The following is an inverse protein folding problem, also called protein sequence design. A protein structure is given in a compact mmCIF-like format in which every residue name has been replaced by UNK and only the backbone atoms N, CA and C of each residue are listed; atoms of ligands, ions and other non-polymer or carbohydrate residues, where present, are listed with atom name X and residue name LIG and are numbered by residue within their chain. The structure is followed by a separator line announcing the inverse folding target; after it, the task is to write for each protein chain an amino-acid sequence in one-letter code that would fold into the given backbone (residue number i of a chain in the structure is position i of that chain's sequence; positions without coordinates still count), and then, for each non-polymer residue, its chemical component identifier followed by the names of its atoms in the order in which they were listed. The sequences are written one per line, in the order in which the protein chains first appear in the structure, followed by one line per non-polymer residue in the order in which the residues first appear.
data_IF_188973577826
#
_entry.id   IF_188973577826
#
_cell.length_a   1.000
_cell.length_b   1.000
_cell.length_c   1.000
_cell.angle_alpha   90.00
_cell.angle_beta   90.00
_cell.angle_gamma   90.00
#
_symmetry.space_group_name_H-M   'P 1'
#
loop_
_entity.id
_entity.type
_entity.pdbx_description
1 polymer ?
#
# COMPACT_ATOMS: atom_id res chain seq x y z
N UNK A 1 24.77 -1.39 2.99
CA UNK A 1 24.09 -2.07 4.47
C UNK A 1 22.73 -1.62 3.87
N UNK A 2 22.22 -3.05 3.95
CA UNK A 2 20.87 -3.56 3.75
C UNK A 2 19.90 -2.94 4.72
N UNK A 3 18.93 -2.34 4.44
CA UNK A 3 17.63 -2.19 5.10
C UNK A 3 16.93 -3.19 5.49
N UNK A 4 16.58 -2.76 7.23
CA UNK A 4 16.33 -4.18 7.88
C UNK A 4 14.93 -5.09 7.26
N UNK A 5 15.12 -6.33 6.97
CA UNK A 5 14.29 -6.91 7.11
C UNK A 5 13.62 -7.84 8.14
N UNK A 6 13.31 -6.75 9.63
CA UNK A 6 12.92 -7.65 10.40
C UNK A 6 11.44 -7.79 10.53
N UNK A 7 11.37 -9.09 10.04
CA UNK A 7 10.02 -9.52 10.36
C UNK A 7 9.12 -9.09 10.66
N UNK A 8 7.88 -9.47 9.95
CA UNK A 8 6.84 -9.19 9.96
C UNK A 8 5.54 -10.54 9.88
N UNK A 9 6.19 -11.77 10.20
CA UNK A 9 5.94 -12.82 9.42
C UNK A 9 4.85 -13.86 10.72
N UNK A 10 4.86 -13.20 12.33
CA UNK A 10 4.19 -13.50 13.00
C UNK A 10 3.26 -12.29 13.66
N UNK A 11 2.72 -11.43 12.75
CA UNK A 11 1.33 -10.53 13.36
C UNK A 11 -0.29 -11.49 13.87
N UNK A 12 -0.88 -11.32 14.41
CA UNK A 12 -1.91 -12.03 14.47
C UNK A 12 -2.74 -10.71 14.07
N UNK A 13 -2.71 -9.76 13.98
CA UNK A 13 -3.16 -9.02 13.56
C UNK A 13 -3.23 -8.76 11.73
N UNK A 14 -1.90 -9.10 11.64
CA UNK A 14 -1.58 -8.71 10.19
C UNK A 14 -2.70 -10.11 9.12
N UNK A 15 -2.27 -10.90 9.93
CA UNK A 15 -2.95 -12.20 8.94
C UNK A 15 -4.72 -12.24 9.30
N UNK A 16 -5.07 -11.60 10.48
CA UNK A 16 -6.69 -11.67 10.63
C UNK A 16 -7.01 -10.30 9.48
N UNK A 17 -5.95 -9.09 9.43
CA UNK A 17 -6.55 -7.92 8.18
C UNK A 17 -6.47 -8.42 6.96
N UNK A 18 -5.94 -9.70 6.24
CA UNK A 18 -5.60 -10.24 5.35
C UNK A 18 -6.24 -11.07 5.15
N UNK A 19 -6.71 -12.02 5.84
CA UNK A 19 -7.40 -13.52 5.70
C UNK A 19 -8.16 -13.60 4.11
N UNK A 20 -8.86 -12.15 4.06
CA UNK A 20 -9.72 -12.55 2.75
C UNK A 20 -9.07 -12.52 1.72
N UNK A 21 -7.67 -11.75 1.53
CA UNK A 21 -6.89 -11.84 0.27
C UNK A 21 -6.58 -13.47 -0.11
N UNK A 22 -5.75 -14.34 1.56
CA UNK A 22 -5.77 -15.65 0.79
C UNK A 22 -6.79 -16.12 0.53
N UNK A 23 -8.01 -16.23 0.61
CA UNK A 23 -8.95 -16.81 0.17
C UNK A 23 -9.62 -16.11 -1.22
N UNK A 24 -9.55 -15.40 -1.72
CA UNK A 24 -9.29 -14.43 -2.84
C UNK A 24 -7.92 -14.99 -3.87
N UNK A 25 -6.99 -14.79 -3.65
CA UNK A 25 -5.85 -15.43 -4.29
C UNK A 25 -4.97 -16.21 -4.36
N UNK A 26 -5.55 -17.29 -3.36
CA UNK A 26 -4.74 -18.07 -2.65
C UNK A 26 -3.72 -18.28 -1.44
N UNK A 27 -3.48 -18.79 -0.56
CA UNK A 27 -2.04 -18.87 0.00
C UNK A 27 -1.24 -18.19 -1.14
N UNK A 28 -0.73 -19.20 -2.08
CA UNK A 28 0.55 -18.70 -2.50
C UNK A 28 0.83 -17.51 -3.07
N UNK A 29 -0.45 -17.07 -3.43
CA UNK A 29 -0.70 -15.54 -3.73
C UNK A 29 -0.15 -14.28 -2.59
N UNK A 30 -1.57 -14.79 -1.74
CA UNK A 30 -0.54 -13.78 -1.05
C UNK A 30 0.27 -13.71 -0.51
N UNK A 31 0.97 -14.63 -0.27
CA UNK A 31 2.59 -14.74 -0.17
C UNK A 31 3.27 -14.18 -0.66
N UNK A 32 2.86 -14.12 -2.00
CA UNK A 32 3.75 -13.87 -3.27
C UNK A 32 3.31 -12.05 -3.15
N UNK A 33 2.55 -11.19 -2.81
CA UNK A 33 2.07 -9.78 -2.85
C UNK A 33 2.91 -9.39 -1.27
N UNK A 34 2.54 -10.27 -0.45
CA UNK A 34 3.61 -10.14 1.23
C UNK A 34 4.88 -9.36 0.98
N UNK A 35 5.55 -10.83 -0.26
CA UNK A 35 7.23 -10.54 -0.34
C UNK A 35 7.19 -9.71 -1.31
N UNK A 36 6.59 -8.62 -2.17
CA UNK A 36 6.65 -7.99 -3.15
C UNK A 36 7.03 -6.68 -2.89
N UNK A 37 8.11 -6.09 -3.28
CA UNK A 37 8.11 -4.70 -3.08
C UNK A 37 7.37 -4.03 -4.10
N UNK A 38 6.69 -2.67 -4.31
CA UNK A 38 6.09 -2.15 -5.80
C UNK A 38 6.71 -0.57 -5.27
N UNK A 39 6.87 0.49 -6.59
CA UNK A 39 6.88 1.64 -5.91
C UNK A 39 6.10 2.63 -6.74
N UNK A 40 5.61 3.16 -6.37
CA UNK A 40 4.48 4.07 -7.08
C UNK A 40 5.08 5.45 -7.52
N UNK A 41 5.32 5.75 -8.32
CA UNK A 41 5.74 7.37 -9.01
C UNK A 41 4.82 8.22 -9.27
N UNK A 42 4.08 9.27 -8.95
CA UNK A 42 3.32 10.30 -8.64
C UNK A 42 2.19 9.64 -7.98
N UNK A 43 2.07 10.41 -6.99
CA UNK A 43 0.78 10.02 -5.77
C UNK A 43 -0.38 10.89 -6.28
N UNK A 44 -0.82 11.07 -7.58
CA UNK A 44 -1.69 12.45 -7.93
C UNK A 44 -3.06 11.05 -7.85
N UNK A 45 -4.04 11.96 -9.26
CA UNK A 45 -5.70 11.12 -8.84
C UNK A 45 -5.58 9.69 -9.96
N UNK A 46 -4.45 8.89 -9.68
CA UNK A 46 -4.13 7.90 -9.94
C UNK A 46 -3.29 6.96 -9.00
N UNK A 47 -2.31 7.26 -8.84
CA UNK A 47 -1.12 7.06 -7.72
C UNK A 47 -1.69 6.76 -6.44
N UNK A 48 -2.42 7.81 -5.98
CA UNK A 48 -3.04 7.73 -4.37
C UNK A 48 -3.76 6.46 -4.19
N UNK A 49 -4.99 6.15 -5.14
CA UNK A 49 -5.74 5.34 -5.53
C UNK A 49 -4.98 3.85 -5.26
N UNK A 50 -4.18 3.95 -6.59
CA UNK A 50 -3.25 3.08 -6.88
C UNK A 50 -2.10 2.49 -5.19
N UNK A 51 -1.64 3.37 -4.71
CA UNK A 51 -0.90 2.90 -3.14
C UNK A 51 -1.77 2.40 -2.47
N UNK A 52 -3.14 2.83 -2.39
CA UNK A 52 -4.11 2.53 -1.64
C UNK A 52 -4.67 1.01 -1.38
N UNK A 53 -5.25 0.62 -2.98
CA UNK A 53 -5.07 -1.03 -3.70
C UNK A 53 -3.90 -1.98 -3.32
N UNK A 54 -2.65 -1.08 -3.31
CA UNK A 54 -1.83 -2.07 -3.21
C UNK A 54 -1.49 -2.64 -1.40
N UNK A 55 -2.00 -1.45 -0.77
CA UNK A 55 -1.47 -1.44 0.59
C UNK A 55 -2.58 -1.95 1.19
N UNK A 56 -3.75 -2.62 0.72
CA UNK A 56 -5.28 -3.16 1.20
C UNK A 56 -4.98 -4.41 0.42
N UNK A 57 -3.85 -4.93 -0.36
CA UNK A 57 -4.34 -6.22 -1.30
C UNK A 57 -2.83 -6.85 -0.63
N UNK A 58 -2.10 -6.43 0.41
CA UNK A 58 -1.55 -6.64 1.49
C UNK A 58 0.03 -6.34 0.58
N UNK A 59 0.39 -5.82 0.17
CA UNK A 59 1.92 -5.67 -0.72
C UNK A 59 2.88 -5.19 0.32
N UNK A 60 3.84 -5.55 0.98
CA UNK A 60 4.69 -6.25 2.09
C UNK A 60 5.64 -4.50 2.03
N UNK A 61 5.92 -4.10 0.67
CA UNK A 61 7.06 -3.18 0.78
C UNK A 61 6.04 -2.25 -0.09
N UNK A 62 6.03 -0.97 0.00
CA UNK A 62 5.71 0.41 -1.00
C UNK A 62 6.47 1.65 -0.65
N UNK A 63 7.65 1.98 -1.91
CA UNK A 63 7.78 3.05 -2.19
C UNK A 63 7.15 4.29 -3.10
N UNK A 64 6.61 5.48 -2.07
CA UNK A 64 5.77 6.35 -2.77
C UNK A 64 7.25 7.82 -3.08
N UNK A 65 6.54 7.95 -4.53
CA UNK A 65 8.01 9.01 -4.60
C UNK A 65 6.83 10.41 -5.78
N UNK A 66 6.24 10.96 -4.69
CA UNK A 66 5.85 12.31 -5.48
C UNK A 66 7.04 13.20 -4.73
N UNK A 67 6.54 14.80 -5.56
CA UNK A 67 7.22 16.18 -5.43
C UNK A 67 6.37 17.33 -5.61
N UNK A 68 4.92 17.09 -5.49
CA UNK A 68 4.09 17.89 -5.34
C UNK A 68 3.47 18.06 -3.67
N UNK A 69 2.54 18.85 -3.77
CA UNK A 69 2.25 19.26 -2.32
C UNK A 69 0.48 19.05 -2.51
N UNK A 70 0.14 18.82 -1.23
CA UNK A 70 -1.18 18.83 -1.83
C UNK A 70 -2.10 19.83 -1.39
N UNK A 71 -2.89 20.39 -2.60
CA UNK A 71 -3.35 21.52 -2.67
C UNK A 71 -4.97 21.28 -2.55
N UNK A 72 -6.00 22.33 -1.97
CA UNK A 72 -7.36 22.30 -2.33
C UNK A 72 -8.05 21.27 -3.79
N UNK A 73 -7.79 21.76 -4.78
CA UNK A 73 -7.99 21.59 -6.06
C UNK A 73 -7.85 20.39 -6.51
N UNK A 74 -7.36 19.55 -5.30
CA UNK A 74 -7.15 18.07 -5.57
C UNK A 74 -8.37 17.26 -4.73
N UNK A 75 -8.75 18.02 -4.15
CA UNK A 75 -10.35 16.93 -3.62
C UNK A 75 -10.66 15.97 -4.18
N UNK A 76 -11.21 16.38 -5.50
CA UNK A 76 -12.01 16.08 -6.41
C UNK A 76 -11.68 14.61 -7.13
N UNK A 77 -10.34 14.04 -6.86
CA UNK A 77 -9.21 13.32 -7.49
C UNK A 77 -7.97 12.26 -6.97
N UNK A 78 -8.05 13.32 -5.56
CA UNK A 78 -6.75 12.47 -4.93
C UNK A 78 -7.13 12.11 -3.51
N UNK A 79 -6.88 10.82 -3.44
CA UNK A 79 -7.31 9.92 -2.20
C UNK A 79 -7.13 11.04 -0.86
N UNK A 80 -5.78 11.24 -0.55
CA UNK A 80 -4.74 11.81 0.65
C UNK A 80 -5.32 13.60 0.52
N UNK A 81 -5.97 14.32 -0.47
CA UNK A 81 -6.54 15.38 -0.46
C UNK A 81 -7.83 15.81 0.54
N UNK A 82 -7.51 16.21 1.81
CA UNK A 82 -8.44 15.95 3.18
C UNK A 82 -8.32 17.44 3.42
N UNK A 83 -9.62 17.97 3.85
CA UNK A 83 -9.10 18.89 4.91
C UNK A 83 -8.86 19.00 6.49
N UNK A 84 -7.35 19.41 6.53
CA UNK A 84 -7.00 19.73 7.82
C UNK A 84 -6.35 17.82 8.51
N UNK A 85 -5.53 17.98 8.64
CA UNK A 85 -5.08 16.63 9.50
C UNK A 85 -4.80 17.45 10.95
#
# INVERSE_FOLDING_TARGET
MAPGTTAVIDDPDLARRFQGLERLYGVAGAARLRAAHVVVIGIGGVGSWAAEALARSGVGTLSLLDFDQVAESNVNRQLHALDGA
#
